data_IF_061228287434
#
_entry.id   IF_061228287434
#
_cell.length_a   1.000
_cell.length_b   1.000
_cell.length_c   1.000
_cell.angle_alpha   90.00
_cell.angle_beta   90.00
_cell.angle_gamma   90.00
#
_symmetry.space_group_name_H-M   'P 1'
#
loop_
_entity.id
_entity.type
_entity.pdbx_description
1 polymer ?
2 non-polymer ?
3 non-polymer ?
4 non-polymer ?
5 non-polymer ?
6 water ?
#
# COMPACT_ATOMS: atom_id res chain seq x y z
N UNK A 1 -16.33 -10.42 -4.49
CA UNK A 1 -15.73 -9.04 -4.72
C UNK A 1 -14.19 -9.09 -4.78
N UNK A 2 -13.60 -10.27 -5.04
CA UNK A 2 -12.18 -10.41 -5.45
C UNK A 2 -11.90 -9.38 -6.54
N UNK A 3 -10.76 -8.69 -6.45
CA UNK A 3 -10.41 -7.64 -7.42
C UNK A 3 -10.64 -8.14 -8.86
N UNK A 4 -10.29 -9.38 -9.23
CA UNK A 4 -10.30 -9.68 -10.69
C UNK A 4 -11.72 -10.04 -11.15
N UNK A 5 -12.68 -10.16 -10.22
CA UNK A 5 -14.12 -10.27 -10.55
C UNK A 5 -14.78 -8.90 -10.69
N UNK A 6 -14.04 -7.80 -10.52
CA UNK A 6 -14.62 -6.42 -10.45
C UNK A 6 -13.92 -5.49 -11.43
N UNK A 7 -12.62 -5.37 -11.33
CA UNK A 7 -11.84 -4.41 -12.16
C UNK A 7 -11.58 -5.08 -13.50
N UNK A 8 -11.92 -4.43 -14.63
CA UNK A 8 -11.59 -4.98 -15.94
C UNK A 8 -10.09 -5.37 -16.02
N UNK A 9 -9.79 -6.54 -16.57
CA UNK A 9 -8.44 -7.12 -16.66
C UNK A 9 -7.46 -6.12 -17.28
N UNK A 10 -7.87 -5.44 -18.32
CA UNK A 10 -6.92 -4.57 -19.07
C UNK A 10 -6.53 -3.35 -18.22
N UNK A 11 -7.15 -3.08 -17.06
CA UNK A 11 -6.76 -1.92 -16.23
C UNK A 11 -5.64 -2.35 -15.26
N UNK A 12 -5.44 -3.65 -15.06
CA UNK A 12 -4.50 -4.18 -14.04
C UNK A 12 -3.53 -5.25 -14.58
N UNK A 13 -3.83 -5.97 -15.66
CA UNK A 13 -2.93 -7.04 -16.18
C UNK A 13 -1.69 -6.42 -16.86
N UNK A 14 -0.48 -6.79 -16.43
CA UNK A 14 0.79 -6.28 -17.02
C UNK A 14 1.37 -7.24 -18.03
N UNK A 15 0.87 -8.48 -18.08
CA UNK A 15 1.39 -9.55 -18.93
C UNK A 15 2.84 -9.77 -18.50
N UNK A 16 3.82 -9.48 -19.35
CA UNK A 16 5.25 -9.66 -18.97
C UNK A 16 5.93 -8.29 -19.08
N UNK A 17 5.18 -7.23 -18.79
CA UNK A 17 5.64 -5.80 -18.87
C UNK A 17 5.38 -5.05 -17.57
N UNK A 18 6.09 -5.40 -16.47
CA UNK A 18 5.70 -4.96 -15.13
C UNK A 18 5.69 -3.45 -14.94
N UNK A 19 6.55 -2.74 -15.68
CA UNK A 19 6.70 -1.30 -15.43
C UNK A 19 5.79 -0.50 -16.38
N UNK A 20 5.31 -1.09 -17.48
CA UNK A 20 4.43 -0.40 -18.48
C UNK A 20 2.99 -0.38 -18.02
N UNK A 21 2.27 0.75 -18.24
CA UNK A 21 0.85 0.82 -17.87
C UNK A 21 0.03 -0.23 -18.62
N UNK A 22 -0.95 -0.89 -17.96
CA UNK A 22 -1.82 -1.83 -18.66
C UNK A 22 -2.50 -1.12 -19.82
N UNK A 23 -2.84 -1.85 -20.90
CA UNK A 23 -3.36 -1.21 -22.11
C UNK A 23 -4.65 -0.42 -21.85
N UNK A 24 -5.52 -0.87 -20.94
CA UNK A 24 -6.78 -0.15 -20.66
C UNK A 24 -6.55 1.21 -20.02
N UNK A 25 -5.43 1.40 -19.32
CA UNK A 25 -5.06 2.73 -18.80
C UNK A 25 -4.38 3.53 -19.92
N UNK A 26 -3.51 2.90 -20.70
CA UNK A 26 -2.81 3.59 -21.83
C UNK A 26 -3.85 4.18 -22.78
N UNK A 27 -4.96 3.47 -22.99
CA UNK A 27 -5.88 3.85 -24.08
C UNK A 27 -6.66 5.08 -23.63
N UNK A 28 -6.65 5.46 -22.35
CA UNK A 28 -7.39 6.67 -21.87
C UNK A 28 -6.50 7.91 -21.89
N UNK A 29 -5.24 7.80 -22.27
CA UNK A 29 -4.37 8.98 -22.30
C UNK A 29 -4.90 9.99 -23.33
N UNK A 30 -4.77 11.26 -23.00
CA UNK A 30 -5.16 12.39 -23.87
C UNK A 30 -6.66 12.57 -23.94
N UNK A 31 -7.41 11.92 -23.05
CA UNK A 31 -8.90 12.02 -23.01
C UNK A 31 -9.26 12.77 -21.74
N UNK A 32 -10.56 12.96 -21.48
CA UNK A 32 -11.02 13.53 -20.19
C UNK A 32 -10.31 12.80 -19.03
N UNK A 33 -9.95 13.55 -18.00
CA UNK A 33 -9.21 13.03 -16.83
C UNK A 33 -10.13 12.17 -15.94
N UNK A 34 -11.44 12.31 -16.09
CA UNK A 34 -12.42 11.51 -15.31
C UNK A 34 -13.37 10.92 -16.35
N UNK A 35 -13.50 9.61 -16.36
CA UNK A 35 -14.37 8.94 -17.36
C UNK A 35 -15.08 7.78 -16.70
N UNK A 36 -16.25 7.40 -17.19
CA UNK A 36 -16.92 6.22 -16.65
C UNK A 36 -16.04 4.98 -16.81
N UNK A 37 -16.27 4.07 -15.88
CA UNK A 37 -15.63 2.75 -15.79
C UNK A 37 -16.73 1.73 -15.60
N UNK A 38 -16.86 0.82 -16.53
CA UNK A 38 -17.85 -0.26 -16.39
C UNK A 38 -17.18 -1.44 -15.66
N UNK A 39 -17.69 -1.78 -14.49
CA UNK A 39 -17.10 -2.86 -13.67
C UNK A 39 -17.63 -4.20 -14.18
N UNK A 40 -16.87 -5.25 -13.93
CA UNK A 40 -17.21 -6.62 -14.39
C UNK A 40 -18.44 -7.15 -13.65
N UNK A 41 -18.82 -6.58 -12.52
CA UNK A 41 -20.08 -7.00 -11.80
C UNK A 41 -21.32 -6.39 -12.48
N UNK A 42 -21.15 -5.42 -13.38
CA UNK A 42 -22.21 -4.74 -14.13
C UNK A 42 -22.51 -3.37 -13.55
N UNK A 43 -21.86 -2.98 -12.47
CA UNK A 43 -22.02 -1.65 -11.85
C UNK A 43 -21.09 -0.65 -12.52
N UNK A 44 -21.51 0.61 -12.43
CA UNK A 44 -20.80 1.76 -13.04
C UNK A 44 -19.95 2.40 -11.94
N UNK A 45 -18.80 2.90 -12.31
CA UNK A 45 -17.94 3.71 -11.43
C UNK A 45 -17.28 4.75 -12.34
N UNK A 46 -16.45 5.59 -11.76
CA UNK A 46 -15.77 6.66 -12.52
C UNK A 46 -14.29 6.46 -12.22
N UNK A 47 -13.46 6.64 -13.20
CA UNK A 47 -12.01 6.44 -13.07
C UNK A 47 -11.34 7.79 -13.26
N UNK A 48 -10.37 8.07 -12.41
CA UNK A 48 -9.65 9.37 -12.43
C UNK A 48 -8.24 9.07 -12.84
N UNK A 49 -7.78 9.71 -13.91
CA UNK A 49 -6.39 9.51 -14.40
C UNK A 49 -5.59 10.81 -14.27
N UNK A 50 -6.23 11.92 -13.91
CA UNK A 50 -5.61 13.25 -13.82
C UNK A 50 -5.07 13.52 -12.44
N UNK A 51 -3.86 14.06 -12.33
CA UNK A 51 -3.24 14.42 -11.04
C UNK A 51 -4.09 15.46 -10.28
N UNK A 52 -4.50 16.56 -10.92
CA UNK A 52 -5.21 17.64 -10.20
C UNK A 52 -6.57 17.06 -9.79
N UNK A 53 -7.15 16.25 -10.65
CA UNK A 53 -8.49 15.71 -10.36
C UNK A 53 -8.43 14.71 -9.20
N UNK A 54 -7.41 13.88 -9.14
CA UNK A 54 -7.19 12.93 -8.04
C UNK A 54 -7.00 13.70 -6.74
N UNK A 55 -6.19 14.77 -6.75
CA UNK A 55 -5.99 15.59 -5.53
C UNK A 55 -7.30 16.14 -5.03
N UNK A 56 -8.14 16.58 -5.93
CA UNK A 56 -9.49 17.10 -5.57
C UNK A 56 -10.32 15.97 -4.94
N UNK A 57 -10.39 14.81 -5.57
CA UNK A 57 -11.15 13.69 -4.99
C UNK A 57 -10.72 13.47 -3.55
N UNK A 58 -9.39 13.40 -3.28
CA UNK A 58 -8.87 12.98 -1.98
C UNK A 58 -8.90 14.13 -0.97
N UNK A 59 -9.27 15.34 -1.37
CA UNK A 59 -9.28 16.49 -0.43
C UNK A 59 -10.47 17.40 -0.77
N UNK A 60 -11.65 16.87 -0.80
CA UNK A 60 -12.84 17.67 -1.12
C UNK A 60 -13.92 17.06 -0.28
N UNK A 61 -14.66 17.88 0.44
CA UNK A 61 -15.72 17.48 1.38
C UNK A 61 -16.85 16.74 0.67
N UNK A 62 -16.94 16.83 -0.65
CA UNK A 62 -18.02 16.12 -1.40
C UNK A 62 -17.68 14.66 -1.70
N UNK A 63 -16.47 14.20 -1.37
CA UNK A 63 -16.01 12.82 -1.67
C UNK A 63 -15.70 12.16 -0.35
N UNK A 64 -16.46 11.12 -0.01
CA UNK A 64 -16.39 10.45 1.29
C UNK A 64 -15.48 9.21 1.23
N UNK A 65 -14.70 9.03 2.30
CA UNK A 65 -13.91 7.82 2.56
C UNK A 65 -14.75 6.82 3.36
N UNK A 66 -15.92 7.22 3.80
CA UNK A 66 -16.77 6.32 4.63
C UNK A 66 -17.46 5.32 3.70
N UNK A 67 -16.70 4.28 3.36
CA UNK A 67 -17.13 3.22 2.45
C UNK A 67 -17.87 2.14 3.23
N UNK A 68 -18.06 2.33 4.53
CA UNK A 68 -19.02 1.53 5.33
C UNK A 68 -20.41 2.11 5.11
N UNK A 69 -20.57 3.39 5.39
CA UNK A 69 -21.86 4.07 5.17
C UNK A 69 -22.21 4.07 3.67
N UNK A 70 -21.29 4.52 2.83
CA UNK A 70 -21.55 4.73 1.37
C UNK A 70 -21.06 3.51 0.65
N UNK A 71 -21.99 2.69 0.10
CA UNK A 71 -21.53 1.41 -0.51
C UNK A 71 -20.84 1.75 -1.84
N UNK A 72 -19.71 1.12 -2.05
CA UNK A 72 -18.95 1.29 -3.33
C UNK A 72 -19.40 0.26 -4.35
N UNK A 73 -19.38 0.68 -5.61
CA UNK A 73 -19.68 -0.19 -6.76
C UNK A 73 -18.75 -1.40 -6.75
N UNK A 74 -17.51 -1.20 -6.30
CA UNK A 74 -16.49 -2.26 -6.26
C UNK A 74 -16.72 -3.30 -5.18
N UNK A 75 -17.62 -3.06 -4.24
CA UNK A 75 -17.98 -3.93 -3.09
C UNK A 75 -19.20 -4.81 -3.38
N UNK A 76 -19.84 -4.64 -4.53
CA UNK A 76 -21.19 -5.19 -4.74
C UNK A 76 -21.08 -6.70 -5.02
N UNK A 77 -21.83 -7.50 -4.28
CA UNK A 77 -22.11 -8.90 -4.68
C UNK A 77 -23.04 -8.85 -5.88
N UNK A 78 -23.09 -9.94 -6.69
CA UNK A 78 -23.95 -9.96 -7.87
C UNK A 78 -25.43 -9.62 -7.62
N UNK A 79 -25.98 -10.05 -6.50
CA UNK A 79 -27.42 -9.84 -6.20
C UNK A 79 -27.65 -8.37 -5.83
N UNK A 80 -26.58 -7.60 -5.59
CA UNK A 80 -26.70 -6.21 -5.11
C UNK A 80 -26.62 -5.16 -6.24
N UNK A 81 -26.16 -5.54 -7.41
CA UNK A 81 -25.86 -4.57 -8.50
C UNK A 81 -27.17 -3.92 -8.93
N UNK A 82 -28.22 -4.68 -9.20
CA UNK A 82 -29.48 -4.07 -9.74
C UNK A 82 -30.07 -3.11 -8.69
N UNK A 83 -29.97 -3.45 -7.38
CA UNK A 83 -30.41 -2.54 -6.28
C UNK A 83 -29.56 -1.27 -6.30
N UNK A 84 -28.25 -1.43 -6.40
CA UNK A 84 -27.33 -0.26 -6.48
C UNK A 84 -27.73 0.63 -7.64
N UNK A 85 -27.92 0.05 -8.81
CA UNK A 85 -28.23 0.85 -10.02
C UNK A 85 -29.57 1.54 -9.88
N UNK A 86 -30.52 0.93 -9.15
CA UNK A 86 -31.90 1.43 -8.99
C UNK A 86 -31.95 2.45 -7.84
N UNK A 87 -30.86 2.56 -7.07
CA UNK A 87 -30.74 3.45 -5.89
C UNK A 87 -31.51 2.93 -4.70
N UNK A 88 -31.70 1.61 -4.58
CA UNK A 88 -32.50 0.93 -3.52
C UNK A 88 -31.61 0.00 -2.66
N UNK A 89 -30.32 0.18 -2.78
CA UNK A 89 -29.39 -0.59 -1.93
C UNK A 89 -29.19 0.25 -0.69
N UNK A 90 -29.38 -0.31 0.52
CA UNK A 90 -29.28 0.54 1.71
C UNK A 90 -27.83 0.94 1.98
N UNK A 91 -27.63 2.08 2.65
CA UNK A 91 -26.32 2.42 3.18
C UNK A 91 -25.93 1.41 4.26
N UNK A 92 -24.65 1.37 4.56
CA UNK A 92 -24.16 0.76 5.79
C UNK A 92 -24.44 1.63 7.00
N UNK A 93 -24.04 1.19 8.21
CA UNK A 93 -24.32 1.93 9.43
C UNK A 93 -23.76 3.35 9.46
N UNK A 94 -24.54 4.28 9.98
CA UNK A 94 -24.14 5.67 10.25
C UNK A 94 -22.95 5.70 11.20
N UNK A 95 -22.01 6.61 10.96
CA UNK A 95 -20.74 6.56 11.70
C UNK A 95 -21.00 6.82 13.19
N UNK A 96 -22.02 7.62 13.54
CA UNK A 96 -22.44 7.92 14.94
C UNK A 96 -22.77 6.61 15.65
N UNK A 97 -23.14 5.55 14.94
CA UNK A 97 -23.58 4.26 15.53
C UNK A 97 -22.42 3.27 15.67
N UNK A 98 -21.25 3.58 15.09
CA UNK A 98 -20.16 2.58 15.02
C UNK A 98 -19.27 2.64 16.25
N UNK A 99 -18.85 1.47 16.73
CA UNK A 99 -17.93 1.37 17.88
C UNK A 99 -16.58 0.83 17.41
N UNK A 100 -16.41 0.57 16.12
CA UNK A 100 -15.16 -0.08 15.59
C UNK A 100 -14.05 0.96 15.44
N UNK A 101 -12.84 0.44 15.23
CA UNK A 101 -11.66 1.28 15.03
C UNK A 101 -11.26 1.44 13.58
N UNK A 102 -12.11 1.10 12.61
CA UNK A 102 -11.71 1.20 11.18
C UNK A 102 -11.83 2.64 10.71
N UNK A 103 -10.92 3.48 11.19
CA UNK A 103 -10.86 4.93 10.94
C UNK A 103 -10.58 5.22 9.47
N UNK A 104 -10.09 4.23 8.73
CA UNK A 104 -9.89 4.30 7.27
C UNK A 104 -11.22 4.54 6.58
N UNK A 105 -12.31 4.03 7.16
CA UNK A 105 -13.67 4.24 6.60
C UNK A 105 -14.45 5.26 7.42
N UNK A 106 -13.89 6.45 7.58
CA UNK A 106 -14.50 7.56 8.34
C UNK A 106 -14.05 8.84 7.65
N UNK A 107 -14.83 9.90 7.83
CA UNK A 107 -14.50 11.28 7.43
C UNK A 107 -14.32 12.11 8.69
N UNK A 108 -13.75 13.32 8.60
CA UNK A 108 -13.69 14.20 9.76
C UNK A 108 -15.09 14.51 10.26
N UNK A 109 -15.34 14.68 11.57
CA UNK A 109 -14.34 14.59 12.62
C UNK A 109 -14.14 13.23 13.25
N UNK A 110 -14.96 12.23 12.90
CA UNK A 110 -14.76 10.89 13.49
C UNK A 110 -13.41 10.30 13.11
N UNK A 111 -12.99 10.47 11.86
CA UNK A 111 -11.65 10.04 11.40
C UNK A 111 -10.56 10.71 12.27
N UNK A 112 -10.74 12.00 12.45
CA UNK A 112 -9.71 12.91 13.03
C UNK A 112 -9.38 12.46 14.45
N UNK A 113 -10.40 12.05 15.18
CA UNK A 113 -10.25 11.68 16.59
C UNK A 113 -9.32 10.47 16.72
N UNK A 114 -9.46 9.44 15.86
CA UNK A 114 -8.59 8.23 15.92
C UNK A 114 -7.24 8.52 15.25
N UNK A 115 -7.23 9.18 14.08
CA UNK A 115 -5.99 9.55 13.36
C UNK A 115 -5.06 10.38 14.27
N UNK A 116 -5.59 11.27 15.11
CA UNK A 116 -4.77 12.06 16.03
C UNK A 116 -4.01 11.15 17.01
N UNK A 117 -4.65 10.13 17.56
CA UNK A 117 -4.00 9.15 18.45
C UNK A 117 -2.86 8.41 17.73
N UNK A 118 -3.05 8.02 16.46
CA UNK A 118 -1.99 7.33 15.70
C UNK A 118 -0.84 8.29 15.39
N UNK A 119 -1.12 9.49 14.90
CA UNK A 119 -0.08 10.51 14.62
C UNK A 119 0.72 10.73 15.91
N UNK A 120 0.04 10.69 17.05
CA UNK A 120 0.59 10.89 18.37
C UNK A 120 1.62 9.84 18.72
N UNK A 121 1.57 8.66 18.11
CA UNK A 121 2.56 7.60 18.35
C UNK A 121 3.64 7.66 17.28
N UNK A 122 3.34 8.14 16.07
CA UNK A 122 4.31 8.29 14.96
C UNK A 122 5.05 9.60 15.18
N UNK A 123 5.69 9.75 16.33
CA UNK A 123 6.43 10.97 16.68
C UNK A 123 7.77 10.98 15.94
N UNK A 124 8.37 12.15 15.83
CA UNK A 124 9.72 12.28 15.23
C UNK A 124 10.70 11.42 16.05
N UNK A 125 10.58 11.36 17.37
CA UNK A 125 11.51 10.53 18.21
C UNK A 125 11.29 9.04 17.93
N UNK A 126 10.06 8.61 17.75
CA UNK A 126 9.87 7.19 17.39
C UNK A 126 10.42 6.91 15.99
N UNK A 127 10.27 7.86 15.08
CA UNK A 127 10.69 7.66 13.69
C UNK A 127 12.22 7.54 13.69
N UNK A 128 12.92 8.29 14.53
CA UNK A 128 14.40 8.18 14.61
C UNK A 128 14.76 6.80 15.14
N UNK A 129 13.99 6.31 16.09
CA UNK A 129 14.21 4.98 16.67
C UNK A 129 14.00 3.90 15.61
N UNK A 130 12.94 4.06 14.84
CA UNK A 130 12.60 3.07 13.79
C UNK A 130 13.64 3.09 12.67
N UNK A 131 14.23 4.23 12.32
CA UNK A 131 15.27 4.26 11.29
C UNK A 131 16.41 3.36 11.74
N UNK A 132 16.79 3.43 13.01
CA UNK A 132 17.89 2.59 13.53
C UNK A 132 17.50 1.12 13.47
N UNK A 133 16.27 0.82 13.82
CA UNK A 133 15.81 -0.58 13.83
C UNK A 133 15.75 -1.12 12.39
N UNK A 134 15.27 -0.30 11.45
CA UNK A 134 15.24 -0.66 10.02
C UNK A 134 16.65 -0.98 9.55
N UNK A 135 17.62 -0.15 9.93
CA UNK A 135 19.04 -0.35 9.52
C UNK A 135 19.54 -1.72 9.99
N UNK A 136 19.34 -2.03 11.27
CA UNK A 136 19.70 -3.34 11.83
C UNK A 136 19.06 -4.46 11.04
N UNK A 137 17.76 -4.44 10.88
CA UNK A 137 17.04 -5.58 10.27
C UNK A 137 17.53 -5.75 8.81
N UNK A 138 17.69 -4.65 8.07
CA UNK A 138 18.13 -4.70 6.66
C UNK A 138 19.53 -5.34 6.61
N UNK A 139 20.48 -4.79 7.37
CA UNK A 139 21.86 -5.29 7.32
C UNK A 139 21.87 -6.76 7.75
N UNK A 140 21.18 -7.12 8.82
CA UNK A 140 21.13 -8.55 9.26
C UNK A 140 20.66 -9.45 8.12
N UNK A 141 19.59 -9.06 7.43
CA UNK A 141 19.04 -9.88 6.32
C UNK A 141 20.02 -10.00 5.16
N UNK A 142 20.70 -8.92 4.81
CA UNK A 142 21.67 -8.91 3.69
C UNK A 142 22.88 -9.74 4.11
N UNK A 143 23.39 -9.58 5.33
CA UNK A 143 24.53 -10.38 5.83
C UNK A 143 24.12 -11.85 5.83
N UNK A 144 22.87 -12.20 6.14
CA UNK A 144 22.40 -13.59 6.13
C UNK A 144 22.39 -14.11 4.68
N UNK A 145 21.92 -13.31 3.72
CA UNK A 145 21.92 -13.74 2.31
C UNK A 145 23.37 -14.03 1.87
N UNK A 146 24.33 -13.16 2.22
CA UNK A 146 25.74 -13.29 1.79
C UNK A 146 26.38 -14.50 2.47
N UNK A 147 26.02 -14.81 3.71
CA UNK A 147 26.56 -16.00 4.40
C UNK A 147 26.04 -17.29 3.76
N UNK A 148 24.82 -17.28 3.19
CA UNK A 148 24.14 -18.52 2.74
C UNK A 148 24.64 -18.89 1.33
N UNK A 149 25.16 -17.93 0.57
CA UNK A 149 25.62 -18.18 -0.80
C UNK A 149 25.85 -16.94 -1.61
N UNK A 150 25.74 -17.07 -2.93
CA UNK A 150 25.95 -15.95 -3.87
C UNK A 150 24.66 -15.69 -4.65
N UNK A 151 23.59 -16.37 -4.26
CA UNK A 151 22.28 -16.20 -4.94
C UNK A 151 21.20 -16.22 -3.85
N UNK A 152 20.07 -15.57 -4.15
CA UNK A 152 18.92 -15.51 -3.24
C UNK A 152 17.68 -15.15 -4.02
N UNK A 153 16.52 -15.49 -3.45
CA UNK A 153 15.24 -14.91 -3.88
C UNK A 153 15.02 -13.73 -2.94
N UNK A 154 15.13 -12.53 -3.46
CA UNK A 154 15.05 -11.30 -2.66
C UNK A 154 13.71 -11.19 -1.95
N UNK A 155 12.65 -11.85 -2.46
CA UNK A 155 11.30 -11.64 -1.87
C UNK A 155 11.31 -12.29 -0.48
N UNK A 156 11.46 -13.62 -0.31
CA UNK A 156 11.47 -14.21 1.03
C UNK A 156 12.70 -13.85 1.87
N UNK A 157 13.83 -13.50 1.25
CA UNK A 157 15.09 -13.30 2.00
C UNK A 157 15.13 -11.89 2.59
N UNK A 158 14.36 -10.94 2.02
CA UNK A 158 14.60 -9.51 2.33
C UNK A 158 13.31 -8.70 2.26
N UNK A 159 12.65 -8.69 1.10
CA UNK A 159 11.52 -7.76 0.87
C UNK A 159 10.34 -8.09 1.79
N UNK A 160 10.01 -9.34 2.02
CA UNK A 160 8.88 -9.72 2.89
C UNK A 160 9.26 -9.53 4.34
N UNK A 161 10.40 -10.08 4.81
CA UNK A 161 10.66 -10.02 6.24
C UNK A 161 10.94 -8.64 6.82
N UNK A 162 11.59 -7.72 6.11
CA UNK A 162 11.94 -6.42 6.73
C UNK A 162 10.66 -5.69 7.15
N UNK A 163 9.64 -5.52 6.30
CA UNK A 163 8.48 -4.76 6.73
C UNK A 163 7.60 -5.51 7.75
N UNK A 164 7.55 -6.83 7.67
CA UNK A 164 6.85 -7.69 8.65
C UNK A 164 7.51 -7.50 10.03
N UNK A 165 8.83 -7.45 10.07
CA UNK A 165 9.51 -7.28 11.39
C UNK A 165 9.36 -5.83 11.89
N UNK A 166 9.21 -4.88 11.00
CA UNK A 166 8.92 -3.49 11.43
C UNK A 166 7.50 -3.42 11.99
N UNK A 167 6.52 -4.17 11.45
CA UNK A 167 5.18 -4.25 12.08
C UNK A 167 5.34 -4.85 13.47
N UNK A 168 6.12 -5.90 13.61
CA UNK A 168 6.38 -6.54 14.92
C UNK A 168 6.90 -5.46 15.87
N UNK A 169 7.82 -4.61 15.41
CA UNK A 169 8.37 -3.53 16.26
C UNK A 169 7.25 -2.58 16.68
N UNK A 170 6.36 -2.16 15.78
CA UNK A 170 5.29 -1.19 16.10
C UNK A 170 4.30 -1.80 17.09
N UNK A 171 3.98 -3.05 16.92
CA UNK A 171 2.92 -3.72 17.70
C UNK A 171 3.49 -4.35 18.98
N UNK A 172 4.80 -4.35 19.15
CA UNK A 172 5.47 -4.95 20.32
C UNK A 172 5.29 -6.45 20.38
N UNK A 173 5.40 -7.09 19.24
CA UNK A 173 5.38 -8.57 19.19
C UNK A 173 6.70 -9.08 19.82
N UNK A 174 6.57 -9.94 20.80
CA UNK A 174 7.71 -10.51 21.53
C UNK A 174 8.56 -11.35 20.59
N UNK A 175 9.86 -11.37 20.84
CA UNK A 175 10.84 -12.08 20.00
C UNK A 175 10.41 -13.49 19.71
N UNK A 176 9.99 -14.23 20.72
CA UNK A 176 9.61 -15.66 20.54
C UNK A 176 8.37 -15.82 19.68
N UNK A 177 7.57 -14.76 19.50
CA UNK A 177 6.32 -14.83 18.68
C UNK A 177 6.60 -14.39 17.25
N UNK A 178 7.79 -13.89 16.92
CA UNK A 178 8.05 -13.26 15.60
C UNK A 178 8.00 -14.30 14.47
N UNK A 179 8.63 -15.47 14.61
CA UNK A 179 8.73 -16.44 13.50
C UNK A 179 7.31 -16.79 13.06
N UNK A 180 6.41 -17.08 14.00
CA UNK A 180 5.02 -17.48 13.71
C UNK A 180 4.27 -16.33 13.05
N UNK A 181 4.45 -15.12 13.58
CA UNK A 181 3.86 -13.91 12.99
C UNK A 181 4.30 -13.80 11.52
N UNK A 182 5.60 -13.93 11.28
CA UNK A 182 6.21 -13.78 9.93
C UNK A 182 5.63 -14.87 9.02
N UNK A 183 5.51 -16.09 9.54
CA UNK A 183 4.95 -17.22 8.75
C UNK A 183 3.51 -16.87 8.34
N UNK A 184 2.71 -16.33 9.25
CA UNK A 184 1.25 -16.13 9.00
C UNK A 184 1.06 -14.96 8.02
N UNK A 185 1.85 -13.89 8.18
CA UNK A 185 1.82 -12.73 7.25
C UNK A 185 2.33 -13.14 5.86
N UNK A 186 3.34 -14.02 5.76
CA UNK A 186 3.86 -14.53 4.46
C UNK A 186 2.77 -15.35 3.74
N UNK A 187 2.01 -16.18 4.46
CA UNK A 187 0.93 -17.02 3.86
C UNK A 187 -0.02 -16.11 3.06
N UNK A 188 -0.40 -14.99 3.65
CA UNK A 188 -1.27 -14.00 3.01
C UNK A 188 -0.82 -13.61 1.62
N UNK A 189 0.49 -13.68 1.36
CA UNK A 189 1.16 -13.11 0.16
C UNK A 189 1.70 -14.22 -0.78
N UNK A 190 1.44 -15.47 -0.45
CA UNK A 190 2.04 -16.65 -1.15
C UNK A 190 1.13 -17.02 -2.33
N UNK A 191 1.64 -16.94 -3.56
CA UNK A 191 0.95 -17.31 -4.82
C UNK A 191 0.32 -18.71 -4.68
N UNK A 192 0.97 -19.60 -3.94
CA UNK A 192 0.66 -21.05 -3.92
C UNK A 192 -0.30 -21.39 -2.78
N UNK A 193 -0.51 -20.47 -1.83
CA UNK A 193 -1.44 -20.70 -0.70
C UNK A 193 -2.89 -20.71 -1.20
N UNK A 194 -3.64 -21.76 -0.83
CA UNK A 194 -5.11 -21.91 -1.11
C UNK A 194 -5.89 -20.86 -0.29
N UNK A 195 -7.15 -20.61 -0.69
CA UNK A 195 -8.10 -19.67 -0.01
C UNK A 195 -8.40 -20.18 1.41
N UNK A 196 -8.36 -21.51 1.61
CA UNK A 196 -8.55 -22.15 2.94
C UNK A 196 -7.30 -21.91 3.80
N UNK A 197 -6.10 -22.11 3.25
CA UNK A 197 -4.81 -21.89 3.97
C UNK A 197 -4.70 -20.41 4.39
N UNK A 198 -5.13 -19.48 3.53
CA UNK A 198 -5.12 -18.02 3.78
C UNK A 198 -6.11 -17.72 4.91
N UNK A 199 -7.36 -18.19 4.81
CA UNK A 199 -8.43 -17.85 5.76
C UNK A 199 -8.05 -18.36 7.16
N UNK A 200 -7.32 -19.49 7.27
CA UNK A 200 -6.76 -19.99 8.56
C UNK A 200 -5.68 -19.01 9.07
N UNK A 201 -4.70 -18.65 8.26
CA UNK A 201 -3.64 -17.68 8.66
C UNK A 201 -4.31 -16.37 9.12
N UNK A 202 -5.32 -15.88 8.40
CA UNK A 202 -6.05 -14.64 8.74
C UNK A 202 -6.74 -14.78 10.10
N UNK A 203 -7.40 -15.91 10.38
CA UNK A 203 -8.11 -16.14 11.67
C UNK A 203 -7.09 -16.25 12.81
N UNK A 204 -5.96 -16.90 12.54
CA UNK A 204 -4.84 -17.02 13.52
C UNK A 204 -4.33 -15.61 13.86
N UNK A 205 -4.18 -14.74 12.87
CA UNK A 205 -3.67 -13.37 13.15
C UNK A 205 -4.73 -12.56 13.91
N UNK A 206 -6.03 -12.71 13.61
CA UNK A 206 -7.07 -11.92 14.31
C UNK A 206 -7.06 -12.27 15.80
N UNK A 207 -6.98 -13.56 16.10
CA UNK A 207 -6.98 -14.08 17.48
C UNK A 207 -5.69 -13.64 18.14
N UNK A 208 -4.57 -13.66 17.40
CA UNK A 208 -3.26 -13.21 17.90
C UNK A 208 -3.37 -11.74 18.30
N UNK A 209 -4.01 -10.89 17.47
CA UNK A 209 -4.11 -9.43 17.77
C UNK A 209 -4.96 -9.23 19.04
N UNK A 210 -6.04 -9.99 19.19
CA UNK A 210 -6.84 -9.92 20.43
C UNK A 210 -5.94 -10.24 21.63
N UNK A 211 -5.16 -11.33 21.55
CA UNK A 211 -4.27 -11.74 22.66
C UNK A 211 -3.17 -10.70 22.85
N UNK A 212 -2.66 -10.12 21.78
CA UNK A 212 -1.59 -9.10 21.86
C UNK A 212 -2.12 -7.84 22.56
N UNK A 213 -3.30 -7.37 22.19
CA UNK A 213 -3.86 -6.19 22.89
C UNK A 213 -4.05 -6.51 24.37
N UNK A 214 -4.60 -7.68 24.73
CA UNK A 214 -4.83 -8.04 26.15
C UNK A 214 -3.47 -8.04 26.88
N UNK A 215 -2.44 -8.50 26.19
CA UNK A 215 -1.08 -8.63 26.78
C UNK A 215 -0.51 -7.22 27.02
N UNK A 216 -0.74 -6.26 26.11
CA UNK A 216 -0.22 -4.89 26.31
C UNK A 216 -1.03 -4.17 27.40
N UNK A 217 -2.30 -4.52 27.58
CA UNK A 217 -3.12 -3.90 28.65
C UNK A 217 -2.53 -4.30 30.00
N UNK A 218 -2.12 -5.58 30.13
CA UNK A 218 -1.59 -6.16 31.39
C UNK A 218 -0.11 -5.78 31.55
N UNK A 219 0.66 -5.82 30.47
CA UNK A 219 2.14 -5.83 30.48
C UNK A 219 2.68 -4.91 29.40
N UNK A 220 2.41 -3.60 29.50
CA UNK A 220 2.85 -2.65 28.47
C UNK A 220 4.37 -2.49 28.42
N UNK A 221 4.85 -2.14 27.23
CA UNK A 221 6.26 -1.83 26.95
C UNK A 221 6.34 -0.45 26.32
N UNK A 222 7.25 -0.25 25.38
CA UNK A 222 7.58 1.08 24.81
C UNK A 222 7.06 1.20 23.37
N UNK A 223 6.25 0.26 22.93
CA UNK A 223 5.87 0.13 21.52
C UNK A 223 4.66 1.02 21.26
N UNK A 224 4.38 1.24 19.99
CA UNK A 224 3.23 2.06 19.55
C UNK A 224 1.93 1.46 20.09
N UNK A 225 1.80 0.15 20.09
CA UNK A 225 0.52 -0.40 20.56
C UNK A 225 0.35 -0.18 22.07
N UNK A 226 1.36 -0.44 22.89
CA UNK A 226 1.34 -0.06 24.32
C UNK A 226 0.88 1.41 24.49
N UNK A 227 1.41 2.31 23.69
CA UNK A 227 1.07 3.75 23.73
C UNK A 227 -0.42 3.96 23.46
N UNK A 228 -0.95 3.26 22.48
CA UNK A 228 -2.40 3.39 22.14
C UNK A 228 -3.24 2.85 23.27
N UNK A 229 -2.79 1.76 23.89
CA UNK A 229 -3.57 1.07 24.95
C UNK A 229 -3.58 1.96 26.19
N UNK A 230 -2.46 2.59 26.55
CA UNK A 230 -2.27 3.23 27.87
C UNK A 230 -2.23 4.76 27.85
N UNK A 231 -1.76 5.38 26.77
CA UNK A 231 -1.34 6.80 26.75
C UNK A 231 -2.36 7.61 25.91
N UNK A 232 -3.29 6.94 25.25
CA UNK A 232 -4.36 7.54 24.41
C UNK A 232 -5.36 8.24 25.31
N UNK A 233 -5.59 9.52 25.04
CA UNK A 233 -6.67 10.26 25.75
C UNK A 233 -7.42 11.02 24.66
N UNK A 234 -8.74 10.76 24.54
CA UNK A 234 -9.44 9.72 25.30
C UNK A 234 -9.16 8.26 24.93
N UNK A 235 -9.41 7.28 25.83
CA UNK A 235 -8.98 5.90 25.60
C UNK A 235 -9.85 5.13 24.61
N UNK A 236 -9.22 4.26 23.84
CA UNK A 236 -9.90 3.35 22.90
C UNK A 236 -10.35 2.11 23.64
N UNK A 237 -11.43 1.48 23.18
CA UNK A 237 -11.80 0.12 23.67
C UNK A 237 -10.83 -0.93 23.12
N UNK A 238 -10.81 -2.09 23.76
CA UNK A 238 -10.02 -3.25 23.31
C UNK A 238 -10.39 -3.57 21.87
N UNK A 239 -11.68 -3.59 21.53
CA UNK A 239 -12.12 -3.93 20.18
C UNK A 239 -11.55 -2.91 19.17
N UNK A 240 -11.54 -1.62 19.52
CA UNK A 240 -11.03 -0.55 18.63
C UNK A 240 -9.52 -0.75 18.43
N UNK A 241 -8.81 -1.12 19.50
CA UNK A 241 -7.34 -1.33 19.43
C UNK A 241 -7.04 -2.49 18.53
N UNK A 242 -7.79 -3.58 18.66
CA UNK A 242 -7.60 -4.71 17.73
C UNK A 242 -7.78 -4.25 16.28
N UNK A 243 -8.84 -3.50 15.99
CA UNK A 243 -9.13 -3.00 14.64
C UNK A 243 -7.92 -2.16 14.15
N UNK A 244 -7.43 -1.26 14.97
CA UNK A 244 -6.27 -0.39 14.60
C UNK A 244 -5.03 -1.26 14.32
N UNK A 245 -4.74 -2.27 15.14
CA UNK A 245 -3.58 -3.17 14.91
C UNK A 245 -3.75 -3.88 13.58
N UNK A 246 -4.96 -4.33 13.23
CA UNK A 246 -5.22 -5.02 11.94
C UNK A 246 -5.07 -4.04 10.77
N UNK A 247 -5.50 -2.80 10.96
CA UNK A 247 -5.29 -1.73 9.96
C UNK A 247 -3.80 -1.50 9.71
N UNK A 248 -2.99 -1.35 10.77
CA UNK A 248 -1.52 -1.15 10.61
C UNK A 248 -0.92 -2.33 9.88
N UNK A 249 -1.24 -3.55 10.27
CA UNK A 249 -0.65 -4.75 9.62
C UNK A 249 -1.06 -4.75 8.14
N UNK A 250 -2.34 -4.53 7.87
CA UNK A 250 -2.88 -4.55 6.50
C UNK A 250 -2.25 -3.47 5.62
N UNK A 251 -1.98 -2.30 6.16
CA UNK A 251 -1.51 -1.13 5.40
C UNK A 251 0.00 -1.18 5.23
N UNK A 252 0.72 -1.72 6.19
CA UNK A 252 2.17 -1.49 6.32
C UNK A 252 3.05 -2.61 5.85
N UNK A 253 2.52 -3.81 5.69
CA UNK A 253 3.35 -4.98 5.33
C UNK A 253 3.42 -5.19 3.82
N UNK A 254 2.31 -5.54 3.19
CA UNK A 254 2.24 -5.94 1.77
C UNK A 254 2.73 -4.81 0.86
N UNK A 255 2.33 -3.58 1.15
CA UNK A 255 2.75 -2.43 0.33
C UNK A 255 4.25 -2.30 0.36
N UNK A 256 4.81 -2.18 1.54
CA UNK A 256 6.27 -1.95 1.66
C UNK A 256 7.04 -3.13 1.06
N UNK A 257 6.59 -4.32 1.32
CA UNK A 257 7.30 -5.52 0.83
C UNK A 257 7.33 -5.50 -0.69
N UNK A 258 6.17 -5.25 -1.30
CA UNK A 258 6.10 -5.21 -2.77
C UNK A 258 6.92 -4.06 -3.32
N UNK A 259 6.98 -2.93 -2.63
CA UNK A 259 7.80 -1.80 -3.10
C UNK A 259 9.28 -2.17 -3.05
N UNK A 260 9.73 -2.86 -1.99
CA UNK A 260 11.17 -3.28 -1.90
C UNK A 260 11.52 -4.19 -3.07
N UNK A 261 10.73 -5.23 -3.33
CA UNK A 261 10.99 -6.14 -4.44
C UNK A 261 10.91 -5.47 -5.80
N UNK A 262 9.91 -4.66 -6.04
CA UNK A 262 9.76 -4.04 -7.38
C UNK A 262 10.80 -2.94 -7.57
N UNK A 263 11.22 -2.24 -6.52
CA UNK A 263 12.28 -1.25 -6.64
C UNK A 263 13.62 -1.90 -7.01
N UNK A 264 13.96 -2.99 -6.36
CA UNK A 264 15.19 -3.72 -6.72
C UNK A 264 15.12 -4.17 -8.19
N UNK A 265 13.98 -4.68 -8.60
CA UNK A 265 13.74 -5.14 -9.98
C UNK A 265 13.97 -3.98 -10.95
N UNK A 266 13.32 -2.84 -10.71
CA UNK A 266 13.41 -1.67 -11.59
C UNK A 266 14.85 -1.18 -11.69
N UNK A 267 15.55 -1.14 -10.56
CA UNK A 267 16.94 -0.67 -10.61
C UNK A 267 17.80 -1.65 -11.42
N UNK A 268 17.59 -2.94 -11.29
CA UNK A 268 18.36 -3.95 -12.08
C UNK A 268 18.02 -3.84 -13.58
N UNK A 269 16.80 -3.47 -13.93
CA UNK A 269 16.40 -3.26 -15.34
C UNK A 269 16.82 -1.88 -15.84
N UNK A 270 17.25 -0.98 -14.96
CA UNK A 270 17.65 0.41 -15.33
C UNK A 270 19.02 0.66 -14.77
N UNK A 271 20.07 -0.05 -15.27
CA UNK A 271 21.39 0.03 -14.66
C UNK A 271 21.95 1.46 -14.61
N UNK A 272 21.55 2.33 -15.51
CA UNK A 272 22.03 3.73 -15.53
C UNK A 272 21.55 4.45 -14.27
N UNK A 273 20.36 4.10 -13.83
CA UNK A 273 19.78 4.75 -12.64
C UNK A 273 20.48 4.17 -11.42
N UNK A 274 20.69 2.86 -11.36
CA UNK A 274 21.47 2.22 -10.28
C UNK A 274 22.87 2.85 -10.25
N UNK A 275 23.48 3.09 -11.42
CA UNK A 275 24.84 3.66 -11.46
C UNK A 275 24.86 5.03 -10.78
N UNK A 276 23.85 5.86 -11.02
CA UNK A 276 23.72 7.21 -10.47
C UNK A 276 23.72 7.09 -8.94
N UNK A 277 23.01 6.09 -8.43
CA UNK A 277 22.86 5.90 -6.97
C UNK A 277 24.13 5.41 -6.32
N UNK A 278 24.81 4.45 -6.92
CA UNK A 278 26.08 3.94 -6.34
C UNK A 278 27.08 5.10 -6.30
N UNK A 279 27.08 5.92 -7.35
CA UNK A 279 28.01 7.05 -7.56
C UNK A 279 27.75 8.15 -6.54
N UNK A 280 26.49 8.40 -6.20
CA UNK A 280 26.13 9.51 -5.29
C UNK A 280 25.08 9.00 -4.33
N UNK A 281 25.49 8.37 -3.22
CA UNK A 281 24.56 7.90 -2.19
C UNK A 281 23.55 8.95 -1.66
N UNK A 282 23.88 10.25 -1.72
CA UNK A 282 22.98 11.34 -1.29
C UNK A 282 21.70 11.37 -2.14
N UNK A 283 21.72 10.69 -3.29
CA UNK A 283 20.58 10.71 -4.25
C UNK A 283 19.49 9.76 -3.77
N UNK A 284 19.76 8.95 -2.75
CA UNK A 284 18.83 7.86 -2.35
C UNK A 284 17.46 8.44 -2.04
N UNK A 285 17.36 9.54 -1.29
CA UNK A 285 16.00 10.01 -0.90
C UNK A 285 15.21 10.42 -2.16
N UNK A 286 15.84 11.17 -3.05
CA UNK A 286 15.13 11.57 -4.28
C UNK A 286 14.81 10.34 -5.15
N UNK A 287 15.71 9.36 -5.21
CA UNK A 287 15.48 8.12 -5.98
C UNK A 287 14.25 7.36 -5.42
N UNK A 288 14.13 7.23 -4.11
CA UNK A 288 12.94 6.57 -3.49
C UNK A 288 11.66 7.29 -3.94
N UNK A 289 11.63 8.61 -3.98
CA UNK A 289 10.42 9.34 -4.41
C UNK A 289 10.14 9.01 -5.88
N UNK A 290 11.18 8.94 -6.71
CA UNK A 290 10.98 8.61 -8.14
C UNK A 290 10.46 7.18 -8.27
N UNK A 291 10.98 6.25 -7.48
CA UNK A 291 10.50 4.86 -7.55
C UNK A 291 9.04 4.81 -7.11
N UNK A 292 8.69 5.53 -6.06
CA UNK A 292 7.29 5.55 -5.62
C UNK A 292 6.37 6.07 -6.73
N UNK A 293 6.76 7.09 -7.45
CA UNK A 293 5.97 7.66 -8.55
C UNK A 293 5.88 6.62 -9.68
N UNK A 294 7.03 6.08 -10.08
CA UNK A 294 7.15 5.27 -11.30
C UNK A 294 6.44 3.92 -11.11
N UNK A 295 6.53 3.34 -9.93
CA UNK A 295 6.03 1.94 -9.74
C UNK A 295 4.57 1.91 -9.26
N UNK A 296 4.16 2.85 -8.44
CA UNK A 296 2.78 2.99 -7.87
C UNK A 296 2.03 1.66 -7.57
N UNK A 297 2.52 0.90 -6.60
CA UNK A 297 2.03 -0.45 -6.19
C UNK A 297 0.57 -0.42 -5.70
N UNK A 298 0.07 0.73 -5.28
CA UNK A 298 -1.38 0.83 -4.91
C UNK A 298 -2.37 0.51 -6.03
N UNK A 299 -2.06 0.70 -7.29
CA UNK A 299 -3.07 0.21 -8.33
C UNK A 299 -4.42 0.99 -8.21
N UNK A 300 -5.58 0.32 -8.24
CA UNK A 300 -6.91 0.98 -8.29
C UNK A 300 -7.64 0.87 -6.94
N UNK A 301 -6.94 0.64 -5.84
CA UNK A 301 -7.59 0.41 -4.52
C UNK A 301 -8.03 1.70 -3.81
N UNK A 302 -7.56 2.87 -4.24
CA UNK A 302 -7.90 4.20 -3.64
C UNK A 302 -9.18 4.74 -4.28
N UNK A 303 -10.29 4.79 -3.51
CA UNK A 303 -11.57 5.25 -4.05
C UNK A 303 -12.31 6.09 -3.01
N UNK A 304 -13.27 6.85 -3.50
CA UNK A 304 -14.18 7.62 -2.64
C UNK A 304 -15.59 7.57 -3.24
N UNK A 305 -16.57 7.98 -2.46
CA UNK A 305 -17.96 8.04 -2.92
C UNK A 305 -18.44 9.48 -2.85
N UNK A 306 -19.10 9.95 -3.90
CA UNK A 306 -19.67 11.31 -3.88
C UNK A 306 -20.87 11.34 -2.94
N UNK A 307 -21.02 12.48 -2.27
CA UNK A 307 -22.21 12.73 -1.42
C UNK A 307 -23.15 13.74 -2.09
N UNK A 308 -22.73 14.34 -3.19
CA UNK A 308 -23.58 15.23 -4.02
C UNK A 308 -23.02 15.20 -5.43
N UNK A 309 -23.77 15.67 -6.43
CA UNK A 309 -23.26 15.70 -7.78
C UNK A 309 -22.03 16.59 -7.88
N UNK A 310 -21.05 16.17 -8.67
CA UNK A 310 -19.79 16.92 -8.87
C UNK A 310 -19.38 16.88 -10.33
N UNK A 311 -19.00 18.04 -10.87
CA UNK A 311 -18.38 18.14 -12.19
C UNK A 311 -16.87 18.18 -11.99
N UNK A 312 -16.18 17.26 -12.60
CA UNK A 312 -14.73 17.11 -12.46
C UNK A 312 -14.15 16.42 -13.67
N UNK A 313 -13.02 16.92 -14.18
CA UNK A 313 -12.27 16.25 -15.24
C UNK A 313 -13.09 15.94 -16.49
N UNK A 314 -14.06 16.80 -16.82
CA UNK A 314 -14.88 16.58 -18.02
C UNK A 314 -16.10 15.74 -17.71
N UNK A 315 -16.27 15.24 -16.47
CA UNK A 315 -17.38 14.32 -16.11
C UNK A 315 -18.37 15.03 -15.19
N UNK A 316 -19.66 14.74 -15.38
CA UNK A 316 -20.73 15.08 -14.42
C UNK A 316 -21.00 13.82 -13.61
N UNK A 317 -20.34 13.73 -12.46
CA UNK A 317 -20.47 12.57 -11.54
C UNK A 317 -21.71 12.76 -10.69
N UNK A 318 -22.62 11.77 -10.68
CA UNK A 318 -23.81 11.89 -9.85
C UNK A 318 -23.46 11.72 -8.38
N UNK A 319 -24.41 12.05 -7.52
CA UNK A 319 -24.33 11.75 -6.09
C UNK A 319 -24.36 10.22 -5.91
N UNK A 320 -23.60 9.69 -4.97
CA UNK A 320 -23.62 8.27 -4.59
C UNK A 320 -22.71 7.43 -5.48
N UNK A 321 -21.83 8.06 -6.22
CA UNK A 321 -21.03 7.40 -7.25
C UNK A 321 -19.69 7.00 -6.65
N UNK A 322 -19.16 5.90 -7.13
CA UNK A 322 -17.79 5.41 -6.78
C UNK A 322 -16.79 6.03 -7.74
N UNK A 323 -15.82 6.71 -7.18
CA UNK A 323 -14.74 7.38 -7.93
C UNK A 323 -13.43 6.70 -7.56
N UNK A 324 -12.83 6.05 -8.53
CA UNK A 324 -11.63 5.21 -8.39
C UNK A 324 -10.48 6.05 -8.90
N UNK A 325 -9.43 6.14 -8.11
CA UNK A 325 -8.17 6.79 -8.58
C UNK A 325 -7.29 5.76 -9.30
N UNK A 326 -6.91 6.04 -10.55
CA UNK A 326 -5.95 5.21 -11.28
C UNK A 326 -4.54 5.66 -10.90
N UNK A 327 -4.14 5.34 -9.69
CA UNK A 327 -2.96 5.96 -9.07
C UNK A 327 -1.74 5.82 -9.99
N UNK A 328 -1.55 4.70 -10.68
CA UNK A 328 -0.37 4.57 -11.53
C UNK A 328 -0.35 5.58 -12.69
N UNK A 329 -1.50 5.93 -13.23
CA UNK A 329 -1.62 6.88 -14.36
C UNK A 329 -1.62 8.31 -13.85
N UNK A 330 -2.23 8.58 -12.71
CA UNK A 330 -2.11 9.89 -12.04
C UNK A 330 -0.62 10.26 -11.81
N UNK A 331 0.20 9.27 -11.50
CA UNK A 331 1.64 9.46 -11.23
C UNK A 331 2.42 9.51 -12.54
N UNK A 332 1.74 9.45 -13.68
CA UNK A 332 2.37 9.64 -15.01
C UNK A 332 1.70 10.77 -15.76
N UNK A 333 1.10 11.69 -15.03
CA UNK A 333 0.37 12.80 -15.69
C UNK A 333 1.41 13.71 -16.33
N UNK A 334 1.42 13.86 -17.68
CA UNK A 334 2.49 14.64 -18.29
C UNK A 334 2.34 16.13 -17.96
N UNK A 335 1.22 16.60 -17.44
CA UNK A 335 1.17 18.00 -16.92
C UNK A 335 2.17 18.13 -15.76
N UNK A 336 2.33 17.11 -14.94
CA UNK A 336 3.23 17.20 -13.78
C UNK A 336 4.66 16.83 -14.13
N UNK A 337 4.84 15.73 -14.86
CA UNK A 337 6.15 15.13 -15.12
C UNK A 337 6.34 15.02 -16.63
N UNK A 338 7.13 15.94 -17.22
CA UNK A 338 7.64 15.67 -18.56
C UNK A 338 8.30 14.29 -18.67
N UNK A 339 8.04 13.58 -19.77
CA UNK A 339 8.62 12.23 -20.02
C UNK A 339 8.23 11.34 -18.85
N UNK A 340 6.92 11.22 -18.56
CA UNK A 340 6.51 10.58 -17.32
C UNK A 340 6.79 9.08 -17.26
N UNK A 341 6.99 8.41 -18.42
CA UNK A 341 7.18 6.92 -18.46
C UNK A 341 8.65 6.56 -18.30
N UNK A 342 9.50 7.54 -18.06
CA UNK A 342 10.95 7.31 -17.84
C UNK A 342 11.20 7.25 -16.34
N UNK A 343 11.96 6.27 -15.89
CA UNK A 343 12.52 6.27 -14.51
C UNK A 343 13.75 7.18 -14.49
N UNK A 344 13.68 8.29 -13.76
CA UNK A 344 14.82 9.25 -13.74
C UNK A 344 15.05 9.68 -12.31
N UNK A 345 15.95 9.02 -11.63
CA UNK A 345 16.14 9.24 -10.17
C UNK A 345 16.70 10.64 -9.95
N UNK A 346 17.14 11.34 -11.00
CA UNK A 346 17.63 12.74 -10.85
C UNK A 346 16.54 13.76 -11.15
N UNK A 347 15.34 13.33 -11.49
CA UNK A 347 14.17 14.22 -11.74
C UNK A 347 14.01 15.19 -10.58
N UNK A 348 13.67 16.47 -10.81
CA UNK A 348 13.27 17.33 -9.71
C UNK A 348 12.08 16.69 -8.98
N UNK A 349 12.23 16.63 -7.68
CA UNK A 349 11.28 15.90 -6.82
C UNK A 349 10.06 16.79 -6.55
N UNK A 350 8.89 16.31 -6.96
CA UNK A 350 7.62 17.00 -6.76
C UNK A 350 6.61 15.96 -6.32
N UNK A 351 5.52 16.41 -5.71
CA UNK A 351 4.63 15.50 -5.02
C UNK A 351 3.98 14.52 -5.98
N UNK A 352 3.89 13.28 -5.52
CA UNK A 352 3.19 12.21 -6.25
C UNK A 352 2.03 11.75 -5.35
N UNK A 353 1.24 10.81 -5.86
CA UNK A 353 0.02 10.31 -5.16
C UNK A 353 0.20 8.87 -4.75
N UNK A 354 1.42 8.35 -4.66
CA UNK A 354 1.69 6.95 -4.24
C UNK A 354 1.22 6.68 -2.81
N UNK A 355 1.18 7.71 -1.95
CA UNK A 355 0.72 7.61 -0.57
C UNK A 355 -0.65 8.28 -0.38
N UNK A 356 -1.32 8.59 -1.46
CA UNK A 356 -2.60 9.32 -1.43
C UNK A 356 -2.44 10.80 -1.11
N UNK A 357 -3.49 11.39 -0.56
CA UNK A 357 -3.56 12.84 -0.32
C UNK A 357 -4.73 13.11 0.62
N UNK A 358 -4.80 14.33 1.16
CA UNK A 358 -5.89 14.69 2.07
C UNK A 358 -5.75 14.05 3.42
N UNK A 359 -6.86 13.98 4.17
CA UNK A 359 -6.75 13.65 5.60
C UNK A 359 -6.30 12.18 5.76
N UNK A 360 -6.59 11.32 4.77
CA UNK A 360 -6.24 9.89 4.87
C UNK A 360 -4.86 9.58 4.30
N UNK A 361 -4.12 10.56 3.86
CA UNK A 361 -2.77 10.31 3.27
C UNK A 361 -1.99 9.41 4.21
N UNK A 362 -1.27 8.46 3.62
CA UNK A 362 -0.60 7.37 4.33
C UNK A 362 -0.02 7.84 5.67
N UNK A 363 -0.49 7.23 6.76
CA UNK A 363 0.00 7.48 8.13
C UNK A 363 1.46 7.04 8.26
N UNK A 364 1.84 6.01 7.51
CA UNK A 364 3.13 5.35 7.59
C UNK A 364 4.10 5.88 6.60
N UNK A 365 3.81 6.95 5.87
CA UNK A 365 4.67 7.29 4.72
C UNK A 365 6.11 7.58 5.11
N UNK A 366 6.36 8.24 6.23
CA UNK A 366 7.75 8.49 6.64
C UNK A 366 8.43 7.14 6.91
N UNK A 367 7.73 6.20 7.55
CA UNK A 367 8.32 4.89 7.89
C UNK A 367 8.56 4.12 6.60
N UNK A 368 7.63 4.22 5.65
CA UNK A 368 7.79 3.52 4.36
C UNK A 368 9.01 4.09 3.64
N UNK A 369 9.16 5.41 3.70
CA UNK A 369 10.30 6.05 3.02
C UNK A 369 11.58 5.56 3.69
N UNK A 370 11.60 5.47 5.02
CA UNK A 370 12.78 4.96 5.76
C UNK A 370 13.12 3.54 5.34
N UNK A 371 12.15 2.65 5.27
CA UNK A 371 12.38 1.27 4.86
C UNK A 371 12.98 1.24 3.44
N UNK A 372 12.48 2.09 2.52
CA UNK A 372 12.96 2.10 1.14
C UNK A 372 14.37 2.69 1.09
N UNK A 373 14.60 3.78 1.78
CA UNK A 373 15.89 4.52 1.74
C UNK A 373 16.97 3.61 2.31
N UNK A 374 16.70 3.05 3.49
CA UNK A 374 17.69 2.20 4.19
C UNK A 374 17.83 0.88 3.42
N UNK A 375 16.72 0.21 3.14
CA UNK A 375 16.74 -1.08 2.46
C UNK A 375 17.55 -1.01 1.17
N UNK A 376 17.21 -0.07 0.31
CA UNK A 376 17.85 -0.03 -1.02
C UNK A 376 19.30 0.43 -0.87
N UNK A 377 19.61 1.37 0.02
CA UNK A 377 21.02 1.81 0.23
C UNK A 377 21.83 0.57 0.64
N UNK A 378 21.36 -0.19 1.63
CA UNK A 378 22.12 -1.34 2.14
C UNK A 378 22.22 -2.39 1.03
N UNK A 379 21.16 -2.67 0.27
CA UNK A 379 21.21 -3.70 -0.78
C UNK A 379 22.26 -3.33 -1.81
N UNK A 380 22.23 -2.08 -2.28
CA UNK A 380 23.05 -1.65 -3.43
C UNK A 380 24.52 -1.59 -2.99
N UNK A 381 24.77 -1.21 -1.76
CA UNK A 381 26.19 -1.01 -1.31
C UNK A 381 26.80 -2.33 -0.89
N UNK A 382 26.02 -3.32 -0.45
CA UNK A 382 26.55 -4.56 0.10
C UNK A 382 26.61 -5.68 -0.95
N UNK A 383 25.89 -5.57 -2.07
CA UNK A 383 25.81 -6.68 -3.04
C UNK A 383 26.38 -6.25 -4.37
N UNK A 384 27.71 -6.46 -4.54
CA UNK A 384 28.42 -6.02 -5.72
C UNK A 384 27.94 -6.85 -6.90
N UNK A 385 27.76 -6.18 -8.01
CA UNK A 385 27.47 -6.87 -9.28
C UNK A 385 26.13 -7.58 -9.10
N UNK A 386 25.25 -7.02 -8.27
CA UNK A 386 23.87 -7.58 -8.14
C UNK A 386 23.27 -7.69 -9.54
N UNK A 387 22.60 -8.80 -9.79
CA UNK A 387 22.00 -9.08 -11.11
C UNK A 387 20.82 -10.02 -10.95
N UNK A 388 19.88 -9.94 -11.88
CA UNK A 388 18.82 -10.96 -12.02
C UNK A 388 19.39 -12.26 -12.54
N UNK A 389 18.88 -13.37 -12.09
CA UNK A 389 19.32 -14.68 -12.64
C UNK A 389 18.27 -15.30 -13.56
N UNK A 390 17.18 -14.60 -13.85
CA UNK A 390 16.20 -14.98 -14.89
C UNK A 390 15.95 -13.75 -15.72
N UNK A 391 15.46 -13.90 -16.96
CA UNK A 391 15.03 -12.72 -17.71
C UNK A 391 13.89 -11.99 -17.00
N UNK A 392 13.85 -10.67 -17.17
CA UNK A 392 12.80 -9.85 -16.57
C UNK A 392 11.39 -10.36 -16.93
N UNK A 393 11.20 -10.82 -18.16
CA UNK A 393 9.87 -11.26 -18.59
C UNK A 393 9.49 -12.58 -17.90
N UNK A 394 10.41 -13.25 -17.22
CA UNK A 394 10.08 -14.50 -16.51
C UNK A 394 9.92 -14.24 -15.01
N UNK A 395 10.06 -13.02 -14.56
CA UNK A 395 9.80 -12.74 -13.12
C UNK A 395 8.28 -12.78 -12.90
N UNK A 396 7.74 -13.61 -11.98
CA UNK A 396 6.30 -13.76 -11.83
C UNK A 396 5.66 -12.55 -11.16
N UNK A 397 4.60 -12.00 -11.74
CA UNK A 397 3.95 -10.76 -11.25
C UNK A 397 2.69 -11.05 -10.44
N UNK A 398 2.46 -10.22 -9.44
CA UNK A 398 1.26 -10.26 -8.58
C UNK A 398 0.29 -9.17 -9.07
N UNK A 399 -0.45 -9.40 -10.14
CA UNK A 399 -1.50 -8.45 -10.64
C UNK A 399 -2.91 -9.07 -10.53
N UNK A 400 -3.12 -10.15 -9.75
CA UNK A 400 -4.47 -10.63 -9.34
C UNK A 400 -4.80 -10.18 -7.89
N UNK A 401 -3.87 -9.48 -7.21
CA UNK A 401 -4.08 -8.99 -5.83
C UNK A 401 -4.26 -7.46 -5.86
N UNK A 402 -4.75 -6.88 -4.76
CA UNK A 402 -5.01 -5.41 -4.69
C UNK A 402 -3.70 -4.63 -4.85
N UNK A 403 -2.59 -5.13 -4.31
CA UNK A 403 -1.28 -4.46 -4.40
C UNK A 403 -0.42 -5.20 -5.43
N UNK A 404 0.20 -4.43 -6.33
CA UNK A 404 1.07 -4.99 -7.39
C UNK A 404 2.44 -5.29 -6.79
N UNK A 405 3.10 -6.30 -7.34
CA UNK A 405 4.44 -6.66 -6.88
C UNK A 405 4.93 -7.84 -7.67
N UNK A 406 6.05 -8.41 -7.23
CA UNK A 406 6.58 -9.68 -7.81
C UNK A 406 6.46 -10.80 -6.78
N UNK A 407 6.24 -12.02 -7.26
CA UNK A 407 6.13 -13.21 -6.36
C UNK A 407 7.52 -13.74 -6.02
N UNK A 408 8.51 -13.46 -6.84
CA UNK A 408 9.89 -13.97 -6.68
C UNK A 408 10.81 -12.98 -7.37
N UNK A 409 12.02 -12.83 -6.89
CA UNK A 409 13.04 -11.98 -7.55
C UNK A 409 14.38 -12.66 -7.36
N UNK A 410 14.75 -13.54 -8.30
CA UNK A 410 15.97 -14.30 -8.20
C UNK A 410 17.15 -13.42 -8.62
N UNK A 411 18.07 -13.29 -7.68
CA UNK A 411 19.26 -12.44 -7.83
C UNK A 411 20.54 -13.20 -7.46
N UNK A 412 21.63 -12.69 -7.99
CA UNK A 412 22.98 -13.15 -7.64
C UNK A 412 23.90 -11.96 -7.48
N UNK A 413 25.03 -12.17 -6.83
CA UNK A 413 26.01 -11.09 -6.64
C UNK A 413 27.41 -11.73 -6.61
N UNK A 414 28.43 -10.92 -6.41
CA UNK A 414 29.83 -11.40 -6.50
C UNK A 414 30.60 -10.99 -5.24
X LIG B 1 -3.07 4.78 4.04
X LIG B 1 0.10 3.72 0.45
X LIG B 1 3.15 1.96 3.83
X LIG B 1 -0.10 2.77 7.34
X LIG B 1 -2.44 4.70 2.79
X LIG B 1 -2.96 5.22 1.58
X LIG B 1 -2.08 4.95 0.58
X LIG B 1 -1.01 4.21 1.19
X LIG B 1 -2.22 5.25 -0.91
X LIG B 1 -4.23 6.08 1.36
X LIG B 1 -5.44 5.22 1.12
X LIG B 1 -6.71 6.06 0.86
X LIG B 1 -7.77 5.43 0.48
X LIG B 1 -6.72 7.26 1.13
X LIG B 1 1.21 3.11 1.08
X LIG B 1 2.35 2.68 0.38
X LIG B 1 3.25 2.16 1.29
X LIG B 1 2.58 2.28 2.61
X LIG B 1 2.52 2.81 -1.08
X LIG B 1 4.59 1.59 1.14
X LIG B 1 5.38 1.87 0.17
X LIG B 1 2.55 2.03 5.04
X LIG B 1 3.19 1.68 6.26
X LIG B 1 2.27 1.88 7.29
X LIG B 1 1.09 2.43 6.70
X LIG B 1 4.66 1.23 6.39
X LIG B 1 2.34 1.67 8.74
X LIG B 1 3.33 1.15 9.38
X LIG B 1 -1.15 3.38 6.70
X LIG B 1 -2.41 3.70 7.37
X LIG B 1 -3.25 4.23 6.46
X LIG B 1 -2.48 4.27 5.21
X LIG B 1 -2.68 3.36 8.82
X LIG B 1 -4.63 4.78 6.72
X LIG B 1 -4.60 6.29 6.90
X LIG B 1 -5.96 6.90 7.12
X LIG B 1 -6.03 7.90 7.85
X LIG B 1 -7.00 6.41 6.58
X LIG B 1 -1.20 4.10 2.54
X LIG B 1 1.35 2.81 2.39
X LIG B 1 1.28 2.48 5.32
X LIG B 1 -1.27 3.67 5.37
X LIG B 1 0.13 3.51 3.96
X LIG C 1 14.20 10.10 10.19
X LIG C 1 14.77 9.72 8.95
X LIG C 1 13.55 11.41 10.09
X LIG C 1 13.64 12.15 11.30
X LIG C 1 13.25 13.52 11.15
X LIG C 1 11.80 13.58 10.77
X LIG C 1 11.26 14.91 10.76
X LIG D 1 9.72 13.50 0.40
X LIG D 1 9.22 14.67 1.01
X LIG D 1 11.19 13.32 0.62
X LIG D 1 11.45 12.73 1.89
X LIG D 1 12.81 12.32 2.08
X LIG D 1 13.14 12.25 3.54
X LIG D 1 12.84 9.98 7.54
X LIG D 1 12.48 9.85 6.18
X LIG D 1 12.41 11.19 5.52
X LIG D 1 12.58 11.06 4.12
X LIG E 1 -16.29 -1.89 9.59
X LIG E 1 -17.62 -2.22 9.93
X LIG E 1 -15.42 -3.08 9.46
X LIG E 1 -14.74 -3.24 8.23
X LIG F 1 -4.83 1.20 2.16
X LIG F 1 -3.67 1.22 1.34
X LIG F 1 -4.52 1.52 3.60
X LIG F 1 -5.61 1.15 4.45
X LIG F 1 -6.03 -0.20 4.30
X LIG F 1 -6.72 -0.72 5.54
X LIG F 1 -6.02 -1.82 6.14
#
# INVERSE_FOLDING_TARGET
TAMRRIIPADMVERSRCPFDPPPGLLERRGQDAVQPLQLLNGARAWLVTGFEEARTVLSDARFSADRVRHREATSLQPHEVAEFEAGTLPPGPAVESREDGFFVFMDPPEHTRIRRLLTGQFTVRRMRALEDRVTEIAVEHIEAMKAAGTEADLVPAFALPLPSLIICELLGVDYADRAEFQERTAIGLNANATAEERAVASAELYAFMQRLVADKRANPADDLLSGLVHDADPPLTDAQLVDVALVLLGAGHETTANMLGLSAFALLENPDQLAALRADPDLIDNAVEELLRYLTIIQLGVSRVTTEPVTLGGADIPAGATVVIATPEVNRDPQQWPDPDRLDVKRPRTPHLAFGHGVHQCLGQQLARIEMQVGLRELITRLPDLRLTVPAEQVPLRDEMLIFGVHALPVAWS
HEM CHA CHB CHC CHD C1A C2A C3A C4A CMA CAA CBA CGA O1A O2A C1B C2B C3B C4B CMB CAB CBB C1C C2C C3C C4C CMC CAC CBC C1D C2D C3D C4D CMD CAD CBD CGD O1D O2D NA NB NC ND FE
PEG C1 O1 C2 O2 C3 C4 O4
PGE C1 O1 C2 O2 C3 C4 O4 C6 C5 O3
EDO C1 O1 C2 O2
PEG C1 O1 C2 O2 C3 C4 O4
#
